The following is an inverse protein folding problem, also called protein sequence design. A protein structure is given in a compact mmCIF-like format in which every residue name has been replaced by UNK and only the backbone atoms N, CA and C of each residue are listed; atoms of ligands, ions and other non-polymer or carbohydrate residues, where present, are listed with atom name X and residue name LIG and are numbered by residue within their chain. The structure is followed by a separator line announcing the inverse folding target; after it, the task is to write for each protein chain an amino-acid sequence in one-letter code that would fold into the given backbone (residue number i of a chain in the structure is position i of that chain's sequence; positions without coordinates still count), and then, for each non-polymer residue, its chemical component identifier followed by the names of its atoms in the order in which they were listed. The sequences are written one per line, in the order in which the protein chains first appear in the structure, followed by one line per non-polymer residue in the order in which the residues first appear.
data_IF_047719328523
#
_entry.id   IF_047719328523
#
_cell.length_a   1.000
_cell.length_b   1.000
_cell.length_c   1.000
_cell.angle_alpha   90.00
_cell.angle_beta   90.00
_cell.angle_gamma   90.00
#
_symmetry.space_group_name_H-M   'P 1'
#
loop_
_entity.id
_entity.type
_entity.pdbx_description
1 polymer ?
#
# COMPACT_ATOMS: atom_id res chain seq x y z
N UNK A 1 -19.05 29.56 23.70
CA UNK A 1 -18.71 30.40 22.62
C UNK A 1 -19.65 30.05 21.81
N UNK A 2 -21.20 30.63 21.54
CA UNK A 2 -21.95 30.77 20.20
C UNK A 2 -21.38 30.84 18.58
N UNK A 3 -21.30 29.77 18.19
CA UNK A 3 -20.54 29.74 16.40
C UNK A 3 -21.08 31.16 16.12
N UNK A 4 -20.25 32.10 15.75
CA UNK A 4 -20.63 33.57 15.00
C UNK A 4 -21.30 33.31 14.04
N UNK A 5 -22.78 33.49 13.54
CA UNK A 5 -23.63 33.66 12.20
C UNK A 5 -22.64 34.47 11.48
N UNK A 6 -21.93 33.96 10.59
CA UNK A 6 -21.39 34.71 9.42
C UNK A 6 -22.81 35.10 8.68
N UNK A 7 -22.53 36.76 8.54
CA UNK A 7 -23.74 37.08 7.75
C UNK A 7 -24.03 37.09 5.97
N UNK A 8 -24.58 37.52 5.48
CA UNK A 8 -24.62 37.11 3.78
C UNK A 8 -23.95 38.75 3.43
N UNK A 9 -23.95 39.82 3.89
CA UNK A 9 -22.80 41.03 3.45
C UNK A 9 -21.30 40.73 3.77
N UNK A 10 -21.15 39.73 4.65
CA UNK A 10 -19.62 39.51 5.32
C UNK A 10 -19.29 38.50 3.82
N UNK A 11 -19.99 37.75 3.66
CA UNK A 11 -19.79 36.48 2.52
C UNK A 11 -19.77 37.41 1.04
N UNK A 12 -20.62 38.41 0.82
CA UNK A 12 -20.09 39.46 -0.26
C UNK A 12 -19.76 40.24 -0.21
N UNK A 13 -19.05 40.87 1.06
CA UNK A 13 -17.80 41.49 0.81
C UNK A 13 -16.66 41.07 0.64
N UNK A 14 -16.37 39.19 1.61
CA UNK A 14 -15.43 38.70 1.21
C UNK A 14 -14.95 38.01 -0.32
N UNK A 15 -16.10 38.00 -1.21
CA UNK A 15 -16.17 37.84 -2.20
C UNK A 15 -15.66 38.72 -3.23
N UNK A 16 -16.32 40.30 -3.04
CA UNK A 16 -15.66 41.09 -3.64
C UNK A 16 -13.92 41.41 -3.15
N UNK A 17 -14.02 41.73 -2.23
CA UNK A 17 -12.30 41.33 -2.02
C UNK A 17 -11.17 40.65 -2.74
N UNK A 18 -12.02 39.09 -3.00
CA UNK A 18 -11.34 37.87 -3.73
C UNK A 18 -11.45 38.41 -4.88
N UNK A 19 -12.28 39.18 -5.52
CA UNK A 19 -12.61 39.46 -6.95
C UNK A 19 -11.75 40.80 -7.13
N UNK A 20 -11.22 41.53 -6.17
CA UNK A 20 -10.67 42.89 -6.20
C UNK A 20 -8.70 42.35 -6.46
N UNK A 21 -8.37 41.18 -6.19
CA UNK A 21 -7.27 40.77 -5.92
C UNK A 21 -6.56 40.12 -4.71
N UNK A 22 -7.39 40.08 -3.83
CA UNK A 22 -6.92 38.96 -2.60
C UNK A 22 -6.96 37.67 -2.45
N UNK A 23 -5.80 36.89 -2.05
CA UNK A 23 -6.26 35.74 -2.00
C UNK A 23 -7.30 35.39 -1.09
N UNK A 24 -7.96 33.89 -1.24
CA UNK A 24 -8.61 33.65 -0.70
C UNK A 24 -8.37 33.83 0.97
N UNK A 25 -7.19 32.96 1.48
CA UNK A 25 -6.68 33.25 2.73
C UNK A 25 -6.73 34.71 3.48
N UNK A 26 -6.75 35.79 2.70
CA UNK A 26 -6.58 37.23 3.05
C UNK A 26 -7.79 37.86 3.28
N UNK A 27 -8.78 37.35 2.01
CA UNK A 27 -10.19 37.70 2.03
C UNK A 27 -10.81 37.42 3.38
N UNK A 28 -11.10 36.08 3.62
CA UNK A 28 -11.16 35.25 4.90
C UNK A 28 -10.71 36.11 5.86
N UNK A 29 -10.14 36.55 6.36
CA UNK A 29 -9.29 37.02 7.44
C UNK A 29 -10.11 37.90 7.29
N UNK A 30 -9.77 39.04 6.68
CA UNK A 30 -10.19 40.15 7.09
C UNK A 30 -11.93 40.47 7.09
N UNK A 31 -12.45 39.07 7.32
CA UNK A 31 -13.88 39.60 7.24
C UNK A 31 -14.16 38.45 8.36
N UNK A 32 -13.50 38.02 9.05
CA UNK A 32 -12.74 37.05 10.03
C UNK A 32 -13.94 35.30 9.85
N UNK A 33 -13.74 35.18 8.69
CA UNK A 33 -14.37 33.79 7.89
C UNK A 33 -13.49 32.47 8.23
N UNK A 34 -13.99 31.30 8.63
CA UNK A 34 -13.22 30.10 8.14
C UNK A 34 -13.22 30.08 6.84
N UNK A 35 -11.71 28.91 6.73
CA UNK A 35 -12.13 28.63 5.18
C UNK A 35 -13.15 27.81 4.74
N UNK A 36 -13.97 27.17 5.27
CA UNK A 36 -14.83 26.67 4.46
C UNK A 36 -16.37 27.31 4.38
N UNK A 37 -16.47 28.46 5.28
CA UNK A 37 -17.29 29.33 5.12
C UNK A 37 -16.79 29.94 4.25
N UNK A 38 -15.64 30.68 3.60
CA UNK A 38 -15.09 31.27 2.48
C UNK A 38 -15.25 30.53 1.58
N UNK A 39 -14.74 29.23 1.32
CA UNK A 39 -15.41 28.39 0.29
C UNK A 39 -16.61 28.30 -0.35
N UNK A 40 -17.06 28.32 0.53
CA UNK A 40 -18.83 28.07 0.43
C UNK A 40 -19.28 29.17 -0.20
N UNK A 41 -19.24 30.48 0.28
CA UNK A 41 -19.36 31.78 -0.08
C UNK A 41 -19.11 31.97 -1.85
N UNK A 42 -17.79 31.34 -2.05
CA UNK A 42 -17.14 31.89 -3.67
C UNK A 42 -18.04 30.55 -4.54
N UNK A 43 -18.31 29.25 -3.90
CA UNK A 43 -18.90 28.46 -4.76
C UNK A 43 -20.37 28.62 -4.88
N UNK A 44 -21.37 29.49 -4.03
CA UNK A 44 -22.81 29.91 -4.20
C UNK A 44 -22.76 31.20 -5.51
N UNK A 45 -21.40 31.75 -5.41
CA UNK A 45 -21.80 32.78 -6.34
C UNK A 45 -21.25 32.45 -7.52
N UNK A 46 -21.12 31.10 -7.99
CA UNK A 46 -20.48 30.47 -9.32
C UNK A 46 -18.76 31.33 -9.79
N UNK A 47 -18.53 31.67 -8.72
CA UNK A 47 -16.75 32.29 -8.57
C UNK A 47 -16.13 31.42 -8.70
N UNK A 48 -15.16 31.00 -9.66
CA UNK A 48 -14.12 29.74 -9.71
C UNK A 48 -13.65 30.45 -8.66
N UNK A 49 -12.18 29.36 -7.96
CA UNK A 49 -11.35 29.70 -7.31
C UNK A 49 -10.11 30.21 -8.48
N UNK A 50 -9.71 30.91 -8.23
CA UNK A 50 -8.38 31.78 -8.65
C UNK A 50 -7.31 30.74 -8.44
N UNK A 51 -6.56 29.98 -9.55
CA UNK A 51 -5.66 28.86 -9.44
C UNK A 51 -4.36 29.94 -8.68
N UNK A 52 -3.87 29.59 -7.54
CA UNK A 52 -2.78 30.04 -6.74
C UNK A 52 -1.97 30.86 -7.58
N UNK A 53 -1.74 32.78 -7.15
CA UNK A 53 -0.30 32.83 -7.50
C UNK A 53 0.37 32.07 -6.04
N UNK A 54 0.77 31.26 -6.24
CA UNK A 54 1.81 30.98 -5.39
C UNK A 54 2.91 31.85 -5.55
N UNK A 55 3.76 32.81 -4.68
CA UNK A 55 4.63 33.91 -4.37
C UNK A 55 5.78 33.54 -5.71
N UNK A 56 5.40 33.75 -6.55
CA UNK A 56 6.27 34.11 -7.89
C UNK A 56 6.71 35.48 -8.22
N UNK A 57 8.20 35.69 -7.74
CA UNK A 57 9.00 37.13 -7.66
C UNK A 57 8.55 37.28 -9.86
N UNK A 58 7.51 38.07 -10.56
CA UNK A 58 8.24 38.64 -11.72
C UNK A 58 9.57 38.21 -12.39
N UNK A 59 9.55 37.66 -13.36
CA UNK A 59 11.08 37.45 -14.06
C UNK A 59 11.98 38.25 -13.78
N UNK A 60 11.53 39.70 -14.06
CA UNK A 60 12.41 41.18 -13.90
C UNK A 60 12.71 41.37 -12.28
N UNK A 61 12.41 40.03 -11.12
CA UNK A 61 13.08 40.18 -10.13
C UNK A 61 13.94 38.54 -9.40
N UNK A 62 13.33 38.05 -10.37
CA UNK A 62 14.63 36.78 -10.29
C UNK A 62 16.35 36.64 -10.39
N UNK A 63 16.65 36.05 -8.67
CA UNK A 63 18.17 35.99 -9.16
C UNK A 63 18.38 35.15 -10.41
N UNK A 64 19.94 35.31 -10.74
CA UNK A 64 20.42 34.42 -12.15
C UNK A 64 19.87 32.93 -11.65
N UNK A 65 20.48 32.30 -10.13
CA UNK A 65 20.04 31.15 -9.70
C UNK A 65 18.76 30.84 -9.88
N UNK A 66 17.62 31.17 -9.44
CA UNK A 66 16.28 31.59 -9.98
C UNK A 66 15.65 31.36 -10.94
N UNK A 67 16.46 32.08 -12.06
CA UNK A 67 16.14 31.64 -13.47
C UNK A 67 16.81 30.47 -13.88
N UNK A 68 17.68 29.98 -13.80
CA UNK A 68 18.19 28.89 -13.81
C UNK A 68 17.52 27.92 -13.75
N UNK A 69 17.07 27.86 -12.53
CA UNK A 69 15.95 26.50 -11.76
C UNK A 69 14.99 26.59 -12.27
N UNK A 70 14.17 27.70 -12.57
CA UNK A 70 13.09 27.89 -13.53
C UNK A 70 13.00 26.98 -14.95
N UNK A 71 13.91 27.55 -15.80
CA UNK A 71 13.98 27.26 -16.57
C UNK A 71 14.84 25.31 -16.72
N UNK A 72 15.35 24.54 -15.79
CA UNK A 72 15.38 23.53 -15.46
C UNK A 72 14.01 22.73 -15.40
N UNK A 73 12.90 23.47 -14.20
CA UNK A 73 11.76 22.81 -14.44
C UNK A 73 11.12 22.39 -15.70
N UNK A 74 10.89 23.95 -16.10
CA UNK A 74 10.45 24.07 -17.62
C UNK A 74 10.73 22.89 -18.78
N UNK A 75 11.91 22.39 -18.97
CA UNK A 75 13.00 21.65 -19.64
C UNK A 75 12.48 20.18 -19.17
N UNK A 76 12.21 19.86 -17.63
CA UNK A 76 11.87 18.48 -17.40
C UNK A 76 10.33 18.67 -17.52
N UNK A 77 9.68 19.56 -17.52
CA UNK A 77 8.47 19.38 -18.05
C UNK A 77 8.01 18.97 -19.05
N UNK A 78 8.48 19.65 -20.18
CA UNK A 78 8.63 19.36 -21.94
C UNK A 78 9.32 18.20 -22.04
N UNK A 79 10.45 17.47 -21.06
CA UNK A 79 10.76 16.46 -21.05
C UNK A 79 9.52 15.23 -20.79
N UNK A 80 9.17 14.99 -19.83
CA UNK A 80 8.24 14.46 -19.78
C UNK A 80 7.13 14.44 -20.22
N UNK A 81 6.68 15.22 -21.34
CA UNK A 81 5.49 15.87 -21.90
C UNK A 81 5.80 15.63 -23.30
N UNK A 82 7.39 15.16 -23.86
CA UNK A 82 7.49 14.86 -24.80
C UNK A 82 7.40 13.39 -25.27
N UNK A 83 7.82 12.64 -23.55
CA UNK A 83 7.82 11.32 -23.62
C UNK A 83 6.07 10.60 -23.19
N UNK A 84 5.17 11.42 -22.54
CA UNK A 84 4.40 10.71 -22.33
C UNK A 84 2.83 11.45 -24.10
N UNK A 85 3.57 12.27 -24.63
CA UNK A 85 2.99 12.69 -25.78
C UNK A 85 2.93 11.70 -27.21
N UNK A 86 4.23 10.71 -26.63
CA UNK A 86 4.60 9.87 -27.92
C UNK A 86 4.32 8.01 -27.69
N UNK A 87 3.94 7.60 -28.53
CA UNK A 87 3.62 6.72 -28.39
C UNK A 87 2.67 4.99 -27.61
N UNK A 88 2.46 5.51 -26.49
CA UNK A 88 1.63 4.92 -25.55
C UNK A 88 -0.18 4.97 -25.63
N UNK A 89 -0.33 5.10 -26.72
CA UNK A 89 -1.46 5.24 -27.49
C UNK A 89 -2.16 4.00 -28.59
N UNK A 90 -0.80 3.37 -28.89
CA UNK A 90 -1.79 2.44 -30.20
C UNK A 90 -1.39 0.94 -29.97
N UNK A 91 -0.73 0.42 -29.17
CA UNK A 91 -0.91 -1.26 -28.57
C UNK A 91 -1.44 -1.67 -27.45
N UNK A 92 -2.55 -2.57 -27.91
CA UNK A 92 -3.66 -3.29 -27.03
C UNK A 92 -2.62 -3.44 -25.84
N UNK A 93 -3.65 -2.87 -24.57
CA UNK A 93 -2.86 -3.19 -22.97
C UNK A 93 -4.37 -2.96 -22.68
N UNK A 94 -4.91 -4.18 -21.99
CA UNK A 94 -6.25 -3.85 -21.10
C UNK A 94 -6.18 -2.15 -20.68
N UNK A 95 -6.99 -1.51 -21.06
CA UNK A 95 -7.47 -0.06 -20.32
C UNK A 95 -8.59 -0.33 -19.75
N UNK A 96 -8.76 0.01 -18.34
CA UNK A 96 -9.74 -0.21 -17.29
C UNK A 96 -10.40 1.60 -16.83
N UNK A 97 -11.04 1.79 -17.70
CA UNK A 97 -11.77 3.24 -17.30
C UNK A 97 -11.96 3.87 -15.60
N UNK A 98 -10.91 4.67 -15.60
CA UNK A 98 -10.95 5.55 -14.60
C UNK A 98 -11.44 6.72 -14.31
N UNK A 99 -11.67 7.11 -13.83
CA UNK A 99 -12.44 8.41 -13.48
C UNK A 99 -11.15 9.73 -13.69
N UNK A 100 -10.07 9.12 -14.22
CA UNK A 100 -9.06 9.99 -14.20
C UNK A 100 -7.70 9.60 -15.60
N UNK A 101 -8.76 9.09 -16.52
CA UNK A 101 -8.00 8.31 -17.59
C UNK A 101 -7.80 6.99 -17.84
N UNK A 102 -6.94 6.48 -18.32
CA UNK A 102 -6.86 5.24 -18.81
C UNK A 102 -5.30 5.14 -18.05
N UNK A 103 -5.50 4.25 -16.71
CA UNK A 103 -4.15 4.16 -16.56
C UNK A 103 -3.88 2.70 -16.71
N UNK A 104 -2.42 2.08 -17.01
CA UNK A 104 -2.00 0.85 -17.71
C UNK A 104 -2.09 0.15 -16.36
N UNK A 105 -2.37 -0.88 -16.55
CA UNK A 105 -2.27 -2.05 -15.53
C UNK A 105 -0.64 -2.58 -15.32
N UNK A 106 -0.07 -1.95 -16.06
CA UNK A 106 1.35 -2.40 -16.48
C UNK A 106 2.57 -1.94 -15.15
N UNK A 107 3.64 -2.56 -15.58
CA UNK A 107 4.58 -2.05 -14.79
C UNK A 107 5.64 -1.01 -15.45
N UNK A 108 5.96 0.19 -15.01
CA UNK A 108 6.68 1.40 -15.21
C UNK A 108 6.83 2.69 -14.27
N UNK A 109 8.11 3.54 -14.73
CA UNK A 109 7.92 4.25 -14.69
C UNK A 109 7.06 5.53 -14.79
N UNK A 110 7.16 6.58 -13.29
CA UNK A 110 5.76 7.28 -12.92
C UNK A 110 5.93 8.80 -12.60
N UNK A 111 5.71 9.87 -12.85
CA UNK A 111 5.73 11.13 -12.30
C UNK A 111 4.53 11.44 -11.69
N UNK A 112 5.01 12.17 -10.33
CA UNK A 112 3.69 13.24 -9.49
C UNK A 112 4.77 14.82 -10.01
N UNK A 113 3.62 15.44 -10.54
CA UNK A 113 4.03 16.89 -11.16
C UNK A 113 3.48 18.14 -10.24
N UNK A 114 3.95 18.68 -9.69
CA UNK A 114 3.04 19.71 -9.09
C UNK A 114 3.34 20.89 -10.22
N UNK A 115 1.57 20.96 -11.03
CA UNK A 115 1.32 21.94 -12.27
C UNK A 115 1.99 23.42 -12.32
N UNK A 116 1.75 24.27 -10.77
CA UNK A 116 2.27 25.78 -10.64
C UNK A 116 3.83 25.39 -10.45
N UNK A 117 4.79 24.84 -9.99
CA UNK A 117 6.46 24.72 -9.70
C UNK A 117 7.02 24.07 -10.64
N UNK A 118 6.33 22.96 -11.68
CA UNK A 118 6.86 22.02 -12.21
C UNK A 118 7.75 21.31 -11.39
N UNK A 119 8.12 21.00 -9.89
CA UNK A 119 8.36 20.23 -9.32
C UNK A 119 8.20 18.77 -9.57
N UNK A 120 8.56 17.51 -9.51
CA UNK A 120 8.70 16.39 -9.94
C UNK A 120 9.02 15.47 -8.83
N UNK A 121 8.13 14.57 -8.49
CA UNK A 121 8.51 13.31 -7.84
C UNK A 121 8.55 11.83 -9.05
N UNK A 122 9.56 11.47 -9.18
CA UNK A 122 9.23 10.24 -10.08
C UNK A 122 9.79 8.93 -9.31
N UNK A 123 8.94 7.96 -9.20
CA UNK A 123 9.33 6.44 -8.76
C UNK A 123 8.69 5.13 -9.88
N UNK A 124 9.48 4.22 -9.31
CA UNK A 124 8.79 2.85 -10.39
C UNK A 124 7.45 2.06 -9.62
N UNK A 125 6.93 1.10 -10.51
CA UNK A 125 5.91 0.55 -10.23
C UNK A 125 5.69 -0.89 -10.55
N UNK A 126 5.64 -1.82 -9.76
CA UNK A 126 5.04 -3.37 -10.73
C UNK A 126 4.03 -3.23 -11.35
N UNK A 127 2.73 -2.06 -10.93
CA UNK A 127 1.49 -1.81 -10.99
C UNK A 127 1.41 -0.56 -11.00
N UNK A 128 1.49 0.29 -11.65
CA UNK A 128 1.03 1.77 -11.73
C UNK A 128 -0.06 2.42 -11.66
N UNK A 129 -1.26 1.11 -11.69
CA UNK A 129 -2.81 1.47 -11.19
C UNK A 129 -2.98 1.85 -10.15
N UNK A 130 -2.05 0.70 -9.21
CA UNK A 130 -2.17 0.52 -7.73
C UNK A 130 -1.71 0.82 -6.72
N UNK A 131 -0.03 1.30 -8.03
CA UNK A 131 0.91 2.48 -6.38
C UNK A 131 0.32 3.60 -6.93
N UNK A 132 -0.42 4.06 -7.89
CA UNK A 132 -1.24 5.26 -8.15
C UNK A 132 -2.15 5.73 -6.62
N UNK A 133 -3.01 4.94 -6.42
CA UNK A 133 -3.92 4.89 -5.83
C UNK A 133 -3.45 4.19 -4.46
N UNK A 134 -2.11 4.07 -3.93
CA UNK A 134 -1.49 4.05 -2.72
C UNK A 134 -0.85 5.64 -2.37
N UNK A 135 -0.53 6.69 -3.14
CA UNK A 135 0.34 7.61 -3.42
C UNK A 135 -0.78 8.52 -2.99
N UNK A 136 -1.97 8.33 -3.68
CA UNK A 136 -3.14 9.38 -3.48
C UNK A 136 -3.77 9.24 -1.93
N UNK A 137 -4.08 7.88 -1.68
CA UNK A 137 -4.56 7.68 -0.67
C UNK A 137 -4.00 7.89 0.53
N UNK A 138 -2.09 8.11 0.20
CA UNK A 138 -1.42 8.11 1.57
C UNK A 138 -1.03 9.59 1.47
N UNK A 139 -0.91 10.70 0.50
CA UNK A 139 -1.19 12.26 1.00
C UNK A 139 -2.43 12.37 1.12
N UNK A 140 -3.88 11.94 0.95
CA UNK A 140 -5.36 12.25 1.58
C UNK A 140 -5.06 12.07 2.81
N UNK A 141 -4.09 11.02 3.44
CA UNK A 141 -4.44 10.56 4.69
C UNK A 141 -3.10 11.15 5.71
N UNK A 142 -2.36 11.74 4.78
CA UNK A 142 -1.21 12.69 5.51
C UNK A 142 -0.18 11.47 5.98
N UNK A 143 0.07 10.36 5.29
CA UNK A 143 0.92 9.19 5.47
C UNK A 143 1.75 9.52 4.47
N UNK A 144 2.14 9.87 3.74
CA UNK A 144 3.17 9.73 2.60
C UNK A 144 4.79 9.96 3.16
N UNK A 145 5.21 8.90 2.52
CA UNK A 145 6.80 8.58 2.90
C UNK A 145 7.69 9.97 2.68
N UNK A 146 7.49 10.99 1.15
CA UNK A 146 7.70 12.04 1.08
C UNK A 146 7.33 13.12 2.12
N UNK A 147 7.96 13.23 2.83
CA UNK A 147 7.30 14.85 4.13
C UNK A 147 7.09 15.97 2.86
N UNK A 148 8.05 16.22 1.91
CA UNK A 148 8.51 17.38 1.05
C UNK A 148 7.33 17.76 0.04
N UNK A 149 6.75 16.00 -0.57
CA UNK A 149 5.26 16.28 -1.20
C UNK A 149 4.22 16.46 -0.80
N UNK A 150 4.38 15.50 0.88
CA UNK A 150 3.07 15.56 1.77
C UNK A 150 2.86 16.77 1.84
N UNK A 151 3.50 18.02 2.47
CA UNK A 151 3.76 19.38 2.90
C UNK A 151 3.24 20.12 0.96
N UNK A 152 3.20 19.93 0.28
CA UNK A 152 3.12 20.96 -1.10
C UNK A 152 1.51 20.12 -1.54
N UNK A 153 1.10 18.65 -0.99
CA UNK A 153 -0.48 18.55 -1.15
C UNK A 153 -0.92 19.03 0.09
N UNK A 154 -0.73 19.41 1.24
CA UNK A 154 -1.64 19.70 2.21
C UNK A 154 -1.55 21.34 2.14
N UNK A 155 -0.61 21.77 1.22
CA UNK A 155 -0.64 23.29 1.20
C UNK A 155 -1.59 23.49 -0.46
N UNK A 156 -1.32 23.39 -1.36
CA UNK A 156 -2.40 23.39 -2.38
C UNK A 156 -3.20 22.84 -2.80
N UNK A 157 -3.13 21.41 -2.43
CA UNK A 157 -4.52 20.33 -2.68
C UNK A 157 -4.27 19.27 -3.85
N UNK A 158 -5.15 18.49 -3.98
CA UNK A 158 -4.79 17.30 -4.80
C UNK A 158 -4.63 17.95 -6.92
N UNK A 159 -5.76 18.90 -7.04
CA UNK A 159 -5.85 19.19 -8.09
C UNK A 159 -4.78 20.46 -8.43
N UNK A 160 -3.49 20.96 -7.59
CA UNK A 160 -2.14 21.40 -8.15
C UNK A 160 -1.54 20.36 -8.34
N UNK A 161 -2.05 18.63 -8.41
CA UNK A 161 -0.79 17.85 -8.68
C UNK A 161 -1.39 16.93 -9.92
N UNK A 162 -0.27 16.34 -10.73
CA UNK A 162 -0.94 15.62 -12.15
C UNK A 162 0.15 14.18 -12.10
N UNK A 163 -0.44 13.28 -12.24
CA UNK A 163 0.01 12.38 -12.35
C UNK A 163 0.56 11.72 -14.19
N UNK A 164 1.84 11.28 -14.12
CA UNK A 164 2.16 10.73 -15.23
C UNK A 164 3.06 9.68 -15.62
N UNK A 165 2.24 8.91 -16.27
CA UNK A 165 3.34 7.91 -17.06
C UNK A 165 4.73 8.56 -17.77
N UNK A 166 5.78 7.85 -17.53
CA UNK A 166 7.04 8.28 -18.05
C UNK A 166 7.43 7.41 -19.05
N UNK A 167 7.45 6.14 -18.59
CA UNK A 167 7.55 4.73 -19.26
C UNK A 167 7.04 3.69 -19.28
N UNK A 168 7.04 2.95 -19.41
CA UNK A 168 6.66 1.36 -19.26
C UNK A 168 7.42 0.53 -19.49
N UNK A 169 7.76 -0.24 -18.71
CA UNK A 169 9.09 -1.22 -18.29
C UNK A 169 8.71 -2.49 -18.47
N UNK A 170 8.50 -3.40 -19.57
CA UNK A 170 8.37 -4.98 -19.81
C UNK A 170 8.48 -5.27 -18.62
N UNK A 171 10.02 -5.38 -18.46
CA UNK A 171 11.27 -6.10 -17.75
C UNK A 171 11.20 -5.57 -16.28
N UNK A 172 10.40 -6.05 -15.46
CA UNK A 172 9.81 -5.63 -13.48
C UNK A 172 11.68 -5.83 -13.14
N UNK A 173 12.90 -6.27 -13.70
CA UNK A 173 13.94 -6.03 -13.12
C UNK A 173 14.89 -5.16 -13.70
N UNK A 174 14.21 -4.23 -14.57
CA UNK A 174 15.08 -3.37 -15.24
C UNK A 174 14.28 -1.86 -14.34
N UNK A 175 13.27 -2.26 -13.55
CA UNK A 175 12.77 -0.72 -12.89
C UNK A 175 13.61 0.06 -12.33
N UNK A 176 14.73 -0.24 -11.61
CA UNK A 176 15.27 0.70 -10.47
C UNK A 176 16.12 1.25 -11.10
N UNK A 177 16.60 0.74 -12.41
CA UNK A 177 17.66 1.68 -13.21
C UNK A 177 17.53 2.23 -14.03
N UNK A 178 15.67 2.36 -14.61
CA UNK A 178 15.02 3.13 -15.34
C UNK A 178 14.37 4.06 -14.23
N UNK A 179 14.14 3.84 -13.15
CA UNK A 179 14.10 4.67 -12.27
C UNK A 179 14.97 5.79 -11.74
N UNK A 180 15.95 5.36 -11.79
CA UNK A 180 17.49 6.10 -11.43
C UNK A 180 18.10 6.79 -12.53
N UNK A 181 17.56 6.20 -14.14
CA UNK A 181 17.94 7.23 -15.13
C UNK A 181 16.97 8.48 -14.67
N UNK A 182 15.77 8.55 -15.10
CA UNK A 182 14.77 9.51 -14.79
C UNK A 182 15.63 10.58 -13.66
N UNK A 183 15.46 10.39 -12.56
CA UNK A 183 16.02 10.90 -11.18
C UNK A 183 17.31 11.64 -11.46
N UNK A 184 17.99 10.98 -12.50
CA UNK A 184 19.12 11.92 -12.46
C UNK A 184 18.90 12.94 -13.89
N UNK A 185 18.31 12.22 -14.76
CA UNK A 185 17.81 13.17 -16.08
C UNK A 185 17.50 14.48 -15.29
N UNK A 186 15.92 14.32 -14.82
CA UNK A 186 15.65 15.54 -14.08
C UNK A 186 16.17 15.90 -13.03
N UNK A 187 17.25 15.88 -11.97
CA UNK A 187 17.45 15.84 -10.82
C UNK A 187 16.71 16.38 -9.81
N UNK A 188 15.61 15.57 -9.95
CA UNK A 188 13.97 15.77 -9.17
C UNK A 188 14.82 15.53 -7.72
N UNK A 189 15.56 15.17 -6.69
CA UNK A 189 16.43 14.76 -5.58
C UNK A 189 16.69 16.35 -5.20
N UNK A 190 17.10 16.85 -6.09
CA UNK A 190 17.03 18.85 -5.83
C UNK A 190 15.86 19.52 -5.22
N UNK A 191 15.94 20.13 -3.85
CA UNK A 191 14.55 20.69 -3.36
C UNK A 191 14.27 21.91 -4.09
N UNK A 192 14.51 22.12 -5.48
CA UNK A 192 14.74 23.16 -5.83
C UNK A 192 13.65 22.77 -7.38
N UNK A 193 14.11 21.45 -7.59
CA UNK A 193 13.28 20.90 -9.06
C UNK A 193 12.41 20.12 -9.07
N UNK A 194 12.56 18.75 -7.63
CA UNK A 194 11.96 17.70 -7.17
C UNK A 194 11.13 17.76 -5.66
N UNK A 195 10.92 16.33 -5.77
CA UNK A 195 10.32 16.38 -4.51
C UNK A 195 10.81 14.28 -4.23
N UNK A 196 11.72 13.95 -4.90
CA UNK A 196 12.61 13.11 -4.36
C UNK A 196 13.57 13.06 -3.32
N UNK A 197 13.73 12.34 -2.05
CA UNK A 197 14.45 12.39 -0.78
C UNK A 197 15.64 12.28 -1.21
N UNK A 198 15.96 11.69 -2.14
CA UNK A 198 17.57 11.27 -2.23
C UNK A 198 17.02 11.00 -3.97
N UNK A 199 19.08 11.47 -4.23
CA UNK A 199 19.33 11.16 -5.76
C UNK A 199 19.44 9.47 -6.46
N UNK A 200 19.43 8.89 -5.25
CA UNK A 200 19.56 7.35 -5.85
C UNK A 200 17.93 6.63 -5.62
N UNK A 201 17.88 5.98 -6.57
CA UNK A 201 16.79 5.32 -6.66
C UNK A 201 16.36 4.10 -5.75
N UNK A 202 15.18 3.31 -5.14
CA UNK A 202 15.42 2.50 -3.98
C UNK A 202 15.19 2.64 -2.99
N UNK A 203 15.37 1.58 -2.23
CA UNK A 203 14.73 1.75 -0.17
C UNK A 203 16.35 1.24 0.23
N UNK A 204 16.51 2.06 1.50
CA UNK A 204 17.56 1.81 2.09
C UNK A 204 17.47 0.46 2.43
N UNK A 205 16.34 -0.66 2.41
CA UNK A 205 16.61 -1.68 2.89
C UNK A 205 17.80 -3.03 2.33
N UNK A 206 18.92 -2.99 2.70
CA UNK A 206 19.75 -3.47 2.39
C UNK A 206 21.19 -3.23 2.35
N UNK A 207 21.07 -1.76 2.44
CA UNK A 207 22.60 -0.79 2.64
C UNK A 207 22.62 -0.92 4.07
N UNK A 208 23.82 -1.78 4.38
CA UNK A 208 24.63 -1.10 5.74
C UNK A 208 25.04 -0.22 6.65
N UNK A 209 24.31 0.82 7.09
CA UNK A 209 24.73 1.80 8.07
C UNK A 209 26.41 2.02 8.19
N UNK A 210 26.65 2.94 7.68
CA UNK A 210 28.66 2.68 7.66
C UNK A 210 28.51 2.87 9.64
N UNK A 211 30.16 2.57 10.11
CA UNK A 211 30.28 3.01 11.53
C UNK A 211 29.95 4.05 11.62
N UNK A 212 30.51 5.01 11.05
CA UNK A 212 30.37 6.39 11.42
C UNK A 212 28.87 6.75 11.94
N UNK A 213 27.88 6.29 11.20
CA UNK A 213 26.76 6.57 10.86
C UNK A 213 26.07 5.82 13.00
N UNK A 214 26.45 4.15 12.48
CA UNK A 214 26.20 3.61 13.74
C UNK A 214 27.03 4.13 15.17
N UNK A 215 27.96 4.89 15.20
CA UNK A 215 28.67 5.56 15.93
C UNK A 215 27.91 7.00 16.48
N UNK A 216 27.53 7.62 15.62
CA UNK A 216 26.09 8.90 15.42
C UNK A 216 25.07 8.70 16.18
N UNK A 217 24.95 7.40 15.49
CA UNK A 217 23.55 7.19 16.23
C UNK A 217 23.55 5.97 17.96
N UNK A 218 24.56 5.95 18.57
CA UNK A 218 25.18 5.13 19.65
C UNK A 218 25.20 6.24 20.30
N UNK A 219 25.98 7.49 20.07
CA UNK A 219 26.00 8.68 20.54
C UNK A 219 25.10 9.65 21.37
N UNK A 220 24.02 9.24 20.05
CA UNK A 220 22.78 10.45 20.43
C UNK A 220 21.84 9.60 21.03
N UNK A 221 21.88 8.25 21.43
CA UNK A 221 21.38 6.92 22.09
C UNK A 221 21.63 7.14 23.55
N UNK A 222 23.08 7.78 23.91
CA UNK A 222 23.58 8.13 24.85
C UNK A 222 22.61 9.27 26.01
N UNK A 223 22.85 10.55 24.97
CA UNK A 223 22.50 11.61 24.66
C UNK A 223 20.70 11.74 25.42
N UNK A 224 19.49 10.89 25.00
CA UNK A 224 18.59 10.46 25.12
C UNK A 224 18.14 9.92 26.06
N UNK A 225 19.38 9.48 27.16
CA UNK A 225 19.07 9.09 28.47
C UNK A 225 18.28 7.43 28.24
N UNK A 226 17.34 7.28 29.41
CA UNK A 226 16.82 6.26 30.16
C UNK A 226 15.38 6.71 29.70
N UNK A 227 14.44 5.91 29.03
CA UNK A 227 13.16 6.19 29.23
C UNK A 227 12.19 6.88 30.49
N UNK A 228 11.78 8.01 30.60
CA UNK A 228 11.19 7.90 31.82
C UNK A 228 10.31 6.92 32.23
N UNK A 229 9.69 6.84 33.51
CA UNK A 229 8.98 5.84 34.30
C UNK A 229 7.70 5.75 33.65
N UNK A 230 7.38 7.09 33.77
CA UNK A 230 5.90 7.41 33.10
C UNK A 230 5.65 6.59 31.45
N UNK A 231 6.54 6.61 30.69
CA UNK A 231 6.68 6.45 29.12
C UNK A 231 6.56 5.14 29.32
N UNK A 232 7.33 4.32 30.05
CA UNK A 232 7.36 2.55 30.48
C UNK A 232 6.36 2.46 31.20
N UNK A 233 5.89 2.81 32.20
CA UNK A 233 4.10 2.29 32.40
C UNK A 233 3.49 2.45 31.11
N UNK A 234 2.96 3.59 30.69
CA UNK A 234 2.29 3.32 28.86
C UNK A 234 2.44 2.86 28.35
N UNK A 235 3.71 2.50 27.88
CA UNK A 235 4.52 1.29 27.33
C UNK A 235 3.69 -0.45 27.82
N UNK A 236 3.74 -0.42 29.00
CA UNK A 236 3.29 -1.49 29.91
C UNK A 236 1.73 -1.93 29.72
N UNK A 237 1.17 -1.06 29.85
CA UNK A 237 0.04 -0.52 29.97
C UNK A 237 -0.45 -1.11 28.66
N UNK A 238 0.04 -0.59 27.16
CA UNK A 238 -0.35 -0.85 25.97
C UNK A 238 0.09 -2.12 25.68
N UNK A 239 0.36 -2.76 26.16
CA UNK A 239 1.11 -4.28 26.10
C UNK A 239 0.28 -5.47 26.77
N UNK A 240 -0.41 -5.14 27.88
CA UNK A 240 -0.99 -5.61 29.21
C UNK A 240 -2.56 -6.44 28.43
N UNK A 241 -2.98 -5.94 27.47
CA UNK A 241 -3.91 -5.89 26.62
C UNK A 241 -4.15 -6.64 25.34
N UNK A 242 -2.81 -7.09 25.14
CA UNK A 242 -2.38 -7.52 23.71
C UNK A 242 -2.40 -9.32 23.86
N UNK A 243 -4.21 -9.59 23.01
CA UNK A 243 -3.82 -11.12 23.04
C UNK A 243 -2.85 -11.57 22.59
N UNK A 244 -1.49 -12.22 23.10
CA UNK A 244 -1.01 -12.91 21.96
C UNK A 244 -1.40 -13.91 21.57
N UNK A 245 -0.89 -14.07 20.43
CA UNK A 245 -0.84 -15.38 19.28
C UNK A 245 -0.79 -16.35 19.94
N UNK A 246 -1.27 -17.55 19.26
CA UNK A 246 -1.57 -19.15 19.62
C UNK A 246 0.27 -19.48 19.87
N UNK A 247 0.35 -20.18 20.51
CA UNK A 247 1.94 -20.79 20.91
C UNK A 247 2.97 -21.04 19.67
N UNK A 248 2.28 -21.65 18.72
CA UNK A 248 2.86 -21.91 17.51
C UNK A 248 3.31 -20.65 16.82
N UNK A 249 2.90 -19.52 17.01
CA UNK A 249 3.78 -17.88 16.39
C UNK A 249 4.61 -17.43 17.28
N UNK A 250 4.93 -18.60 18.41
CA UNK A 250 5.94 -17.49 19.99
C UNK A 250 7.32 -17.87 19.44
N UNK A 251 7.75 -17.96 18.21
CA UNK A 251 8.90 -17.61 17.81
C UNK A 251 9.69 -19.16 18.10
N UNK A 252 9.11 -20.15 18.54
CA UNK A 252 10.03 -20.88 18.95
C UNK A 252 10.25 -21.66 17.55
N UNK A 253 11.11 -21.53 16.85
CA UNK A 253 12.15 -22.12 15.98
C UNK A 253 12.73 -23.26 16.87
N UNK A 254 12.39 -24.25 17.11
CA UNK A 254 12.62 -25.24 17.37
C UNK A 254 13.73 -25.62 16.08
N UNK A 255 14.74 -25.58 16.21
CA UNK A 255 16.39 -25.56 15.25
C UNK A 255 15.85 -26.82 14.69
N UNK A 256 15.24 -26.90 13.21
CA UNK A 256 14.77 -28.09 12.51
C UNK A 256 16.03 -28.23 12.20
N UNK A 257 17.13 -29.83 11.96
CA UNK A 257 18.37 -29.79 11.59
C UNK A 257 18.16 -30.37 10.29
N UNK A 258 19.06 -30.69 9.22
CA UNK A 258 18.85 -31.29 8.03
C UNK A 258 18.19 -32.56 8.17
N UNK A 259 18.45 -33.34 9.19
CA UNK A 259 17.42 -34.55 9.15
C UNK A 259 16.33 -34.66 9.42
N UNK A 260 15.83 -33.41 9.98
CA UNK A 260 14.56 -33.35 10.10
C UNK A 260 14.09 -32.56 8.42
N UNK A 261 14.78 -32.10 8.32
CA UNK A 261 14.13 -31.58 6.52
C UNK A 261 14.38 -33.35 5.67
N UNK A 262 14.87 -34.00 5.54
CA UNK A 262 15.15 -35.09 4.86
C UNK A 262 13.54 -35.87 5.39
N UNK A 263 13.07 -35.66 6.59
CA UNK A 263 12.24 -36.54 7.32
C UNK A 263 10.91 -35.99 6.91
N UNK A 264 11.36 -34.76 6.92
CA UNK A 264 9.43 -34.48 6.05
C UNK A 264 9.73 -34.18 4.48
N UNK A 265 10.36 -34.32 3.66
CA UNK A 265 10.03 -34.91 2.47
C UNK A 265 10.01 -35.97 1.93
N UNK A 266 10.68 -37.44 2.88
CA UNK A 266 10.63 -38.36 2.91
C UNK A 266 8.79 -38.72 3.61
N UNK A 267 8.42 -37.74 4.55
CA UNK A 267 6.90 -38.39 5.06
C UNK A 267 6.24 -37.56 3.89
N UNK A 268 6.18 -36.86 3.82
CA UNK A 268 5.66 -36.09 2.59
C UNK A 268 5.48 -37.14 1.36
N UNK A 269 6.47 -37.52 1.08
CA UNK A 269 6.74 -38.24 -0.82
C UNK A 269 5.82 -39.89 -0.29
N UNK A 270 5.84 -39.92 0.88
CA UNK A 270 4.66 -41.15 1.19
C UNK A 270 3.20 -40.53 0.97
N UNK A 271 3.07 -39.70 1.25
CA UNK A 271 1.39 -39.42 1.13
C UNK A 271 0.95 -38.96 2.61
N UNK A 272 1.78 -38.81 3.42
CA UNK A 272 1.20 -38.63 4.59
C UNK A 272 1.25 -37.63 5.04
N UNK A 273 0.05 -37.07 5.60
CA UNK A 273 -0.51 -35.49 5.68
C UNK A 273 0.05 -34.71 6.30
N UNK A 274 0.45 -33.31 6.19
CA UNK A 274 0.64 -32.07 6.38
C UNK A 274 0.58 -31.79 7.98
N UNK A 275 -0.58 -32.21 8.28
CA UNK A 275 -0.79 -31.69 9.93
C UNK A 275 -0.20 -32.72 10.94
N UNK A 276 -0.67 -34.00 10.76
CA UNK A 276 0.30 -34.71 11.44
C UNK A 276 2.14 -34.67 11.36
N UNK A 277 2.21 -34.64 10.20
CA UNK A 277 4.05 -33.86 10.40
C UNK A 277 4.37 -32.61 11.28
N UNK A 278 3.24 -31.71 10.84
CA UNK A 278 3.55 -30.39 11.96
C UNK A 278 3.31 -31.18 13.08
N UNK A 279 2.01 -31.77 13.88
CA UNK A 279 1.95 -31.74 15.00
C UNK A 279 2.90 -32.80 15.88
N UNK A 280 3.95 -33.88 14.84
CA UNK A 280 4.86 -34.16 15.29
C UNK A 280 6.33 -33.59 15.58
N UNK A 281 6.34 -32.91 14.69
CA UNK A 281 7.81 -31.78 14.92
C UNK A 281 7.65 -30.54 15.58
N UNK A 282 6.44 -30.83 16.34
CA UNK A 282 6.07 -29.15 17.09
C UNK A 282 5.94 -27.59 15.87
N UNK A 283 5.84 -27.78 14.77
CA UNK A 283 5.73 -26.42 13.95
C UNK A 283 4.92 -26.62 13.71
N UNK A 284 4.62 -25.07 12.81
CA UNK A 284 3.89 -24.74 11.86
C UNK A 284 3.45 -25.23 11.22
N UNK A 285 2.10 -26.10 10.29
CA UNK A 285 2.09 -26.31 8.81
C UNK A 285 2.41 -25.46 7.66
N UNK A 286 2.44 -24.48 7.70
CA UNK A 286 2.58 -23.39 6.95
C UNK A 286 4.27 -23.40 6.54
N UNK A 287 5.36 -24.06 7.44
CA UNK A 287 6.86 -24.22 7.58
C UNK A 287 6.42 -25.57 6.29
N UNK A 288 6.01 -26.70 6.38
CA UNK A 288 6.03 -27.63 5.74
C UNK A 288 5.86 -26.81 4.24
N UNK A 289 4.95 -26.27 3.48
CA UNK A 289 4.78 -26.16 2.28
C UNK A 289 5.99 -25.19 1.80
N UNK A 290 6.48 -24.53 2.80
CA UNK A 290 7.35 -23.51 2.97
C UNK A 290 9.05 -24.54 2.09
N UNK A 291 9.01 -25.29 2.97
CA UNK A 291 10.21 -26.51 2.85
C UNK A 291 10.03 -27.29 1.48
N UNK A 292 8.86 -27.83 1.67
CA UNK A 292 8.52 -28.62 0.51
C UNK A 292 8.57 -28.29 -1.14
N UNK A 293 8.40 -26.43 -0.77
CA UNK A 293 7.88 -25.49 -1.94
C UNK A 293 9.69 -24.59 -2.27
N UNK A 294 10.64 -25.40 -1.23
CA UNK A 294 11.91 -24.64 -1.76
C UNK A 294 12.07 -23.68 -1.40
N UNK A 295 11.29 -22.38 -0.96
CA UNK A 295 11.37 -21.28 -0.60
C UNK A 295 11.97 -20.82 0.28
N UNK A 296 12.74 -21.77 1.60
CA UNK A 296 13.42 -22.00 2.67
C UNK A 296 14.26 -23.03 2.97
N UNK A 297 15.57 -23.26 3.24
CA UNK A 297 16.08 -24.69 3.32
C UNK A 297 16.51 -25.20 2.02
N UNK A 298 16.69 -23.94 1.10
CA UNK A 298 17.24 -24.11 -0.51
C UNK A 298 18.66 -24.89 -0.68
N UNK A 299 19.90 -24.89 0.42
CA UNK A 299 21.08 -25.37 0.54
C UNK A 299 20.97 -26.58 0.53
N UNK A 300 19.88 -26.89 1.38
CA UNK A 300 20.42 -28.47 1.23
C UNK A 300 19.87 -29.30 0.47
N UNK A 301 21.16 -30.35 0.26
CA UNK A 301 20.87 -31.06 -1.30
C UNK A 301 20.00 -32.58 -0.88
N UNK A 302 19.07 -32.37 -1.49
CA UNK A 302 18.23 -33.28 -1.72
C UNK A 302 17.92 -34.07 -2.98
N UNK A 303 17.84 -35.84 -2.83
CA UNK A 303 17.34 -36.40 -4.50
C UNK A 303 16.34 -35.52 -4.86
N UNK A 304 16.15 -35.32 -6.25
CA UNK A 304 15.20 -34.23 -7.05
C UNK A 304 14.26 -35.28 -7.19
N UNK A 305 14.36 -36.89 -7.25
CA UNK A 305 12.90 -37.74 -7.17
C UNK A 305 12.28 -37.45 -6.04
N UNK A 306 12.82 -37.41 -4.92
CA UNK A 306 12.44 -37.55 -3.92
C UNK A 306 11.43 -35.81 -3.61
N UNK A 307 12.16 -34.90 -3.92
CA UNK A 307 11.75 -33.26 -3.89
C UNK A 307 10.11 -33.69 -4.64
N UNK A 308 10.67 -34.17 -6.17
CA UNK A 308 9.20 -33.93 -7.14
C UNK A 308 8.16 -34.89 -6.34
N UNK A 309 8.26 -36.52 -5.92
CA UNK A 309 7.02 -36.82 -5.06
C UNK A 309 6.25 -35.90 -3.85
N UNK A 310 7.24 -35.74 -3.15
CA UNK A 310 6.93 -34.41 -1.88
C UNK A 310 6.40 -33.39 -2.51
N UNK A 311 6.38 -32.73 -3.30
CA UNK A 311 5.51 -32.02 -4.32
C UNK A 311 4.36 -32.34 -4.56
N UNK A 312 4.30 -33.51 -5.58
CA UNK A 312 3.21 -34.32 -6.21
C UNK A 312 1.92 -34.63 -5.00
N UNK A 313 2.49 -35.33 -4.43
CA UNK A 313 1.81 -35.26 -3.43
C UNK A 313 1.47 -34.60 -2.46
N UNK A 314 1.58 -33.51 -2.03
CA UNK A 314 1.22 -32.26 -1.32
C UNK A 314 0.28 -31.32 -2.27
N UNK A 315 0.50 -31.58 -3.99
CA UNK A 315 -0.24 -30.79 -4.37
C UNK A 315 -1.61 -31.68 -4.68
N UNK A 316 -1.69 -33.21 -4.83
CA UNK A 316 -2.73 -34.05 -5.06
C UNK A 316 -3.55 -33.80 -3.26
N UNK A 317 -3.22 -33.66 -2.18
CA UNK A 317 -3.30 -34.10 -1.31
C UNK A 317 -4.44 -32.73 -1.14
N UNK A 318 -3.89 -31.46 -2.05
CA UNK A 318 -4.51 -30.00 -1.95
C UNK A 318 -6.18 -30.39 -2.24
N UNK A 319 -5.79 -31.12 -3.68
CA UNK A 319 -6.71 -31.28 -4.69
C UNK A 319 -7.89 -32.51 -4.19
N UNK A 320 -7.48 -32.89 -3.47
CA UNK A 320 -8.01 -33.94 -1.80
C UNK A 320 -9.15 -33.33 -1.33
N UNK A 321 -8.68 -32.40 -0.79
CA UNK A 321 -9.32 -31.83 0.00
C UNK A 321 -9.95 -30.23 -0.44
N UNK A 322 -9.87 -29.82 -1.64
CA UNK A 322 -11.15 -29.13 -2.72
C UNK A 322 -11.94 -30.50 -3.94
N UNK A 323 -12.55 -31.65 -3.06
CA UNK A 323 -13.36 -32.20 -3.70
C UNK A 323 -14.73 -31.09 -3.55
N UNK A 324 -15.32 -31.57 -5.08
CA UNK A 324 -16.24 -30.51 -5.65
C UNK A 324 -18.05 -30.68 -5.29
N UNK A 325 -18.69 -30.06 -5.10
CA UNK A 325 -19.87 -29.88 -4.45
C UNK A 325 -20.31 -30.58 -4.36
N UNK A 326 -21.18 -30.92 -2.66
CA UNK A 326 -21.64 -31.60 -1.66
C UNK A 326 -22.92 -32.03 -3.06
N UNK A 327 -22.94 -33.17 -3.72
CA UNK A 327 -24.16 -33.71 -3.98
C UNK A 327 -25.59 -33.95 -3.37
N UNK A 328 -26.46 -33.75 -4.44
CA UNK A 328 -27.68 -33.08 -3.29
C UNK A 328 -28.14 -34.64 -2.14
N UNK A 329 -28.06 -35.60 -2.63
CA UNK A 329 -27.92 -36.59 -1.64
C UNK A 329 -27.07 -36.56 0.13
N UNK A 330 -25.84 -35.92 -0.54
CA UNK A 330 -24.94 -35.50 0.72
C UNK A 330 -25.40 -34.37 1.44
N UNK A 331 -26.07 -33.69 1.20
CA UNK A 331 -26.80 -32.66 1.61
C UNK A 331 -28.00 -32.64 2.76
N UNK A 332 -28.82 -33.85 1.90
CA UNK A 332 -30.09 -34.68 2.36
C UNK A 332 -29.37 -35.34 3.91
N UNK A 333 -28.63 -36.03 3.45
CA UNK A 333 -28.00 -36.73 4.69
C UNK A 333 -27.45 -35.92 5.89
N UNK A 334 -26.80 -34.85 5.34
CA UNK A 334 -26.06 -33.98 6.43
C UNK A 334 -27.38 -33.12 7.26
N UNK A 335 -28.32 -32.83 6.47
CA UNK A 335 -29.90 -32.01 7.29
C UNK A 335 -30.71 -32.87 7.90
N UNK A 336 -30.61 -34.39 7.76
CA UNK A 336 -31.02 -35.32 8.82
C UNK A 336 -30.35 -35.97 9.84
N UNK A 337 -28.85 -35.40 9.73
CA UNK A 337 -27.74 -36.06 11.39
C UNK A 337 -27.66 -34.70 11.62
N UNK A 338 -28.20 -33.72 11.02
CA UNK A 338 -28.00 -31.79 11.72
C UNK A 338 -29.66 -32.06 12.85
N UNK A 339 -30.54 -32.71 12.24
CA UNK A 339 -31.76 -32.88 12.97
C UNK A 339 -31.73 -33.87 14.01
N UNK A 340 -31.08 -35.05 13.90
CA UNK A 340 -30.63 -36.01 14.81
C UNK A 340 -29.51 -35.53 16.19
N UNK A 341 -29.06 -33.68 16.09
CA UNK A 341 -28.50 -33.67 16.95
C UNK A 341 -26.43 -33.69 16.75
N UNK A 342 -26.05 -34.03 15.72
CA UNK A 342 -24.96 -34.44 15.40
C UNK A 342 -23.99 -33.14 15.45
N UNK A 343 -23.06 -33.41 15.71
CA UNK A 343 -22.35 -31.79 16.06
C UNK A 343 -21.62 -31.79 14.67
N UNK A 344 -21.70 -30.17 13.99
CA UNK A 344 -20.77 -29.94 12.65
C UNK A 344 -19.71 -30.28 12.92
N UNK A 345 -18.67 -30.19 13.35
CA UNK A 345 -17.47 -30.57 13.81
C UNK A 345 -17.29 -32.54 13.08
N UNK A 346 -18.42 -33.63 13.87
CA UNK A 346 -18.26 -34.22 13.24
C UNK A 346 -18.32 -35.13 12.10
N UNK A 347 -19.57 -33.89 11.50
CA UNK A 347 -20.25 -33.96 10.10
C UNK A 347 -18.86 -33.83 9.53
N UNK A 348 -18.49 -32.93 9.33
CA UNK A 348 -17.23 -32.07 8.35
C UNK A 348 -16.20 -33.08 8.31
N UNK A 349 -15.74 -33.65 9.33
CA UNK A 349 -15.07 -34.97 9.16
C UNK A 349 -15.60 -36.29 8.62
N UNK A 350 -17.02 -36.37 8.68
CA UNK A 350 -17.98 -37.41 7.91
C UNK A 350 -17.36 -37.33 6.44
N UNK A 351 -18.27 -36.69 6.56
CA UNK A 351 -18.37 -35.79 5.13
C UNK A 351 -16.91 -35.32 4.02
N UNK A 352 -15.77 -35.10 4.37
CA UNK A 352 -14.81 -34.56 4.05
C UNK A 352 -14.96 -33.08 4.09
N UNK A 353 -16.04 -32.11 4.39
CA UNK A 353 -15.36 -31.02 3.85
C UNK A 353 -15.16 -30.11 5.01
N UNK A 354 -15.31 -28.63 4.75
CA UNK A 354 -14.89 -27.59 5.66
C UNK A 354 -16.25 -27.71 7.31
N UNK A 355 -15.90 -27.02 8.61
CA UNK A 355 -17.02 -26.97 9.18
C UNK A 355 -18.01 -25.70 8.76
N UNK A 356 -17.13 -24.80 7.78
CA UNK A 356 -17.99 -23.65 7.35
C UNK A 356 -19.22 -24.00 6.06
N UNK A 357 -19.21 -25.25 5.49
CA UNK A 357 -19.35 -25.63 4.49
C UNK A 357 -20.80 -26.38 5.29
N UNK A 358 -20.49 -26.81 6.42
CA UNK A 358 -21.88 -27.49 6.82
C UNK A 358 -22.52 -26.31 8.15
N UNK A 359 -21.93 -25.25 8.41
CA UNK A 359 -22.26 -24.03 8.97
C UNK A 359 -23.44 -23.20 7.72
N UNK A 360 -23.24 -23.49 7.18
CA UNK A 360 -23.87 -23.01 5.74
C UNK A 360 -24.92 -23.74 5.08
N UNK A 361 -25.09 -24.95 5.61
CA UNK A 361 -26.21 -25.71 5.07
C UNK A 361 -27.25 -25.68 6.42
N UNK A 362 -26.66 -25.72 7.60
CA UNK A 362 -27.58 -25.28 8.86
C UNK A 362 -28.40 -24.33 8.79
N UNK A 363 -27.55 -23.05 8.57
CA UNK A 363 -28.25 -21.86 8.32
C UNK A 363 -29.45 -22.08 7.21
N UNK A 364 -29.12 -22.42 6.25
CA UNK A 364 -30.09 -22.46 4.81
C UNK A 364 -31.03 -23.12 5.45
N UNK A 365 -30.99 -24.77 6.48
CA UNK A 365 -31.94 -24.90 6.76
C UNK A 365 -32.92 -24.37 7.59
N UNK A 366 -32.64 -23.49 8.74
CA UNK A 366 -33.05 -22.64 10.00
C UNK A 366 -33.80 -21.58 8.70
N UNK A 367 -33.30 -21.32 8.13
CA UNK A 367 -34.35 -19.94 7.01
C UNK A 367 -35.40 -20.11 6.26
N UNK A 368 -34.99 -21.70 6.31
CA UNK A 368 -36.59 -22.42 5.25
C UNK A 368 -37.49 -22.91 6.64
N UNK A 369 -37.74 -23.02 7.65
CA UNK A 369 -38.74 -23.34 8.82
C UNK A 369 -39.14 -21.43 8.63
N UNK A 370 -38.46 -20.50 9.15
CA UNK A 370 -38.87 -19.58 9.63
C UNK A 370 -39.75 -19.31 8.35
N UNK A 371 -39.84 -19.51 7.31
CA UNK A 371 -40.46 -19.01 5.98
C UNK A 371 -42.16 -19.34 5.99
N UNK A 372 -42.20 -20.59 6.80
CA UNK A 372 -43.34 -21.62 6.56
C UNK A 372 -44.37 -21.52 7.73
N UNK A 373 -44.18 -20.04 8.70
CA UNK A 373 -44.63 -19.31 9.89
C UNK A 373 -45.52 -18.26 9.41
#
# INVERSE_FOLDING_TARGET
MPSKIVTQEQKDAMAQAYLDGKSMAAAAAAFGLNRTAALNALKGKGIARRQGQGRFLPKSQLSEKQEADFASRLKNTELIASVSAGEYMKDSFSMIPSAYGGVPVSSGIYAIVHIESGKLYIGSAKRLRGRWAGHRSDLEKGKHHSQHLQHAWNRDGALAFEFRVIELVLDVNALLDREQHWIDATCCYRRELGFNMQPQAGSNLGVRATEETKAKLRELGKRRGARSEETRRRMSEALKGRKRGPAWNRGVSKCLSEADILTIFKRVSVGEGTALIANDLKIHPGTIYNIIGRRNWAHIQICENLVRNAQQSLLSQKRAVGRGKLSQGEVEEIRSLLKSGMTGRVLASRFGVTPASISLIKRKMERVNDSDL
#
